data_IF_755681510365
#
_entry.id   IF_755681510365
#
_cell.length_a   1.000
_cell.length_b   1.000
_cell.length_c   1.000
_cell.angle_alpha   90.00
_cell.angle_beta   90.00
_cell.angle_gamma   90.00
#
_symmetry.space_group_name_H-M   'P 1'
#
loop_
_entity.id
_entity.type
_entity.pdbx_description
1 polymer ?
#
# COMPACT_ATOMS: atom_id res chain seq x y z
N UNK A 4 5.50 0.42 -20.07
CA UNK A 4 5.16 0.72 -18.64
C UNK A 4 3.93 -0.08 -18.20
N UNK A 5 3.07 -0.39 -19.17
CA UNK A 5 1.85 -1.15 -18.90
C UNK A 5 2.13 -2.65 -18.93
N UNK A 6 1.57 -3.36 -17.96
CA UNK A 6 1.76 -4.80 -17.85
C UNK A 6 1.10 -5.59 -18.96
N UNK A 7 1.71 -6.72 -19.30
CA UNK A 7 1.15 -7.61 -20.29
C UNK A 7 0.61 -8.77 -19.45
N UNK A 8 -0.64 -8.67 -19.03
CA UNK A 8 -1.25 -9.70 -18.20
C UNK A 8 -1.02 -11.12 -18.68
N UNK A 9 -0.44 -11.92 -17.80
CA UNK A 9 -0.20 -13.33 -18.09
C UNK A 9 -1.04 -14.12 -17.10
N UNK A 10 -1.95 -14.93 -17.63
CA UNK A 10 -2.85 -15.74 -16.79
C UNK A 10 -2.14 -16.84 -16.00
N UNK A 11 -2.79 -17.28 -14.93
CA UNK A 11 -2.23 -18.33 -14.09
C UNK A 11 -3.31 -19.31 -13.68
N UNK A 12 -3.41 -20.40 -14.42
CA UNK A 12 -4.40 -21.44 -14.14
C UNK A 12 -4.18 -22.00 -12.73
N UNK A 13 -5.26 -22.36 -12.03
CA UNK A 13 -5.11 -22.91 -10.67
C UNK A 13 -4.37 -24.24 -10.67
N UNK A 14 -4.26 -24.84 -11.84
CA UNK A 14 -3.56 -26.12 -11.99
C UNK A 14 -2.05 -25.89 -12.02
N UNK A 15 -1.63 -24.90 -12.81
CA UNK A 15 -0.22 -24.56 -12.92
C UNK A 15 0.30 -24.23 -11.52
N UNK A 16 -0.61 -23.81 -10.64
CA UNK A 16 -0.26 -23.47 -9.27
C UNK A 16 -0.03 -24.74 -8.45
N UNK A 17 -0.91 -25.71 -8.58
CA UNK A 17 -0.75 -26.97 -7.85
C UNK A 17 0.60 -27.58 -8.19
N UNK A 18 1.01 -27.49 -9.46
CA UNK A 18 2.30 -28.03 -9.88
C UNK A 18 3.38 -27.33 -9.06
N UNK A 19 3.31 -26.00 -9.04
CA UNK A 19 4.24 -25.20 -8.28
C UNK A 19 4.31 -25.66 -6.84
N UNK A 20 3.15 -25.79 -6.20
CA UNK A 20 3.13 -26.23 -4.81
C UNK A 20 3.61 -27.66 -4.68
N UNK A 21 3.64 -28.39 -5.79
CA UNK A 21 4.09 -29.76 -5.74
C UNK A 21 5.61 -29.75 -5.85
N UNK A 22 6.10 -29.14 -6.92
CA UNK A 22 7.54 -29.03 -7.19
C UNK A 22 8.31 -28.64 -5.92
N UNK A 23 7.61 -28.06 -4.95
CA UNK A 23 8.25 -27.64 -3.70
C UNK A 23 7.70 -28.43 -2.51
N UNK A 24 7.36 -29.68 -2.77
CA UNK A 24 6.85 -30.56 -1.72
C UNK A 24 5.74 -29.99 -0.85
N UNK A 25 5.26 -28.81 -1.19
CA UNK A 25 4.18 -28.19 -0.42
C UNK A 25 2.89 -28.98 -0.64
N UNK A 26 2.74 -30.07 0.10
CA UNK A 26 1.55 -30.91 0.00
C UNK A 26 0.34 -30.03 0.30
N UNK A 27 -0.66 -30.07 -0.57
CA UNK A 27 -1.85 -29.26 -0.34
C UNK A 27 -2.80 -30.03 0.57
N UNK A 28 -3.97 -30.40 0.06
CA UNK A 28 -4.96 -31.14 0.83
C UNK A 28 -6.25 -31.25 0.04
N UNK A 29 -7.08 -30.21 0.12
CA UNK A 29 -8.35 -30.19 -0.59
C UNK A 29 -8.66 -28.81 -1.16
N UNK A 30 -8.71 -28.74 -2.48
CA UNK A 30 -9.01 -27.49 -3.14
C UNK A 30 -8.07 -26.34 -2.90
N UNK A 31 -7.90 -25.54 -3.94
CA UNK A 31 -7.07 -24.35 -3.91
C UNK A 31 -8.04 -23.19 -4.10
N UNK A 32 -8.81 -22.88 -3.07
CA UNK A 32 -9.78 -21.79 -3.14
C UNK A 32 -9.14 -20.41 -3.15
N UNK A 33 -9.46 -19.59 -4.17
CA UNK A 33 -8.95 -18.23 -4.37
C UNK A 33 -9.56 -17.13 -3.51
N UNK A 34 -8.71 -16.19 -3.11
CA UNK A 34 -9.09 -15.02 -2.32
C UNK A 34 -8.98 -13.85 -3.30
N UNK A 35 -9.67 -12.75 -3.02
CA UNK A 35 -9.60 -11.63 -3.93
C UNK A 35 -8.63 -10.52 -3.50
N UNK A 36 -7.60 -10.33 -4.32
CA UNK A 36 -6.59 -9.30 -4.14
C UNK A 36 -6.29 -8.85 -5.57
N UNK A 37 -6.32 -7.55 -5.81
CA UNK A 37 -6.08 -7.04 -7.15
C UNK A 37 -4.63 -7.12 -7.62
N UNK A 38 -3.70 -6.67 -6.77
CA UNK A 38 -2.28 -6.64 -7.12
C UNK A 38 -1.68 -7.96 -7.52
N UNK A 39 -1.76 -8.93 -6.61
CA UNK A 39 -1.20 -10.26 -6.87
C UNK A 39 -2.29 -11.31 -6.75
N UNK A 40 -2.03 -12.50 -7.26
CA UNK A 40 -2.97 -13.61 -7.20
C UNK A 40 -2.72 -14.44 -5.93
N UNK A 41 -3.71 -14.43 -5.03
CA UNK A 41 -3.61 -15.17 -3.77
C UNK A 41 -4.65 -16.27 -3.67
N UNK A 42 -4.20 -17.45 -3.26
CA UNK A 42 -5.08 -18.61 -3.09
C UNK A 42 -4.83 -19.19 -1.71
N UNK A 43 -5.88 -19.74 -1.09
CA UNK A 43 -5.76 -20.35 0.24
C UNK A 43 -5.81 -21.87 0.11
N UNK A 44 -5.26 -22.58 1.08
CA UNK A 44 -5.25 -24.04 1.04
C UNK A 44 -4.86 -24.64 2.39
N UNK A 45 -5.57 -25.68 2.81
CA UNK A 45 -5.28 -26.35 4.09
C UNK A 45 -4.04 -27.22 3.94
N UNK A 46 -3.58 -27.76 5.06
CA UNK A 46 -2.39 -28.62 5.06
C UNK A 46 -2.76 -29.99 5.63
N UNK A 47 -1.85 -30.94 5.55
CA UNK A 47 -2.09 -32.28 6.09
C UNK A 47 -2.15 -32.17 7.61
N UNK A 48 -3.26 -31.64 8.10
CA UNK A 48 -3.52 -31.41 9.52
C UNK A 48 -4.58 -30.32 9.52
N UNK A 49 -4.95 -29.91 8.31
CA UNK A 49 -5.92 -28.86 8.04
C UNK A 49 -5.66 -27.54 8.77
N UNK A 50 -4.49 -26.97 8.53
CA UNK A 50 -4.10 -25.68 9.12
C UNK A 50 -3.91 -24.75 7.93
N UNK A 51 -4.93 -23.93 7.66
CA UNK A 51 -4.96 -23.00 6.54
C UNK A 51 -3.69 -22.20 6.20
N UNK A 52 -3.47 -22.03 4.89
CA UNK A 52 -2.33 -21.32 4.31
C UNK A 52 -2.81 -20.52 3.11
N UNK A 53 -1.92 -19.71 2.55
CA UNK A 53 -2.25 -18.93 1.35
C UNK A 53 -1.00 -18.80 0.49
N UNK A 54 -1.15 -18.97 -0.81
CA UNK A 54 -0.01 -18.83 -1.69
C UNK A 54 -0.19 -17.48 -2.33
N UNK A 55 0.89 -16.75 -2.53
CA UNK A 55 0.81 -15.44 -3.13
C UNK A 55 1.72 -15.48 -4.33
N UNK A 56 1.15 -15.28 -5.51
CA UNK A 56 1.94 -15.25 -6.72
C UNK A 56 2.15 -13.81 -7.09
N UNK A 57 3.36 -13.33 -6.87
CA UNK A 57 3.71 -11.97 -7.17
C UNK A 57 3.54 -11.72 -8.66
N UNK A 58 2.78 -10.70 -9.01
CA UNK A 58 2.55 -10.40 -10.41
C UNK A 58 3.85 -10.03 -11.11
N UNK A 59 4.18 -10.76 -12.18
CA UNK A 59 5.40 -10.50 -12.95
C UNK A 59 5.53 -9.05 -13.36
N UNK A 60 6.77 -8.61 -13.53
CA UNK A 60 7.09 -7.24 -13.93
C UNK A 60 6.98 -6.17 -12.85
N UNK A 61 6.34 -6.50 -11.72
CA UNK A 61 6.20 -5.51 -10.66
C UNK A 61 7.47 -5.41 -9.83
N UNK A 62 7.75 -6.45 -9.05
CA UNK A 62 8.92 -6.51 -8.18
C UNK A 62 9.96 -7.52 -8.67
N UNK A 63 11.22 -7.26 -8.39
CA UNK A 63 12.28 -8.19 -8.78
C UNK A 63 12.48 -9.09 -7.57
N UNK A 64 13.22 -10.18 -7.75
CA UNK A 64 13.48 -11.09 -6.66
C UNK A 64 14.18 -10.31 -5.54
N UNK A 65 15.22 -9.57 -5.91
CA UNK A 65 15.98 -8.77 -4.96
C UNK A 65 15.06 -7.85 -4.15
N UNK A 66 13.91 -7.51 -4.69
CA UNK A 66 12.97 -6.63 -4.02
C UNK A 66 12.02 -7.39 -3.08
N UNK A 67 11.56 -8.56 -3.54
CA UNK A 67 10.66 -9.37 -2.74
C UNK A 67 11.45 -9.95 -1.57
N UNK A 68 12.74 -10.14 -1.77
CA UNK A 68 13.59 -10.67 -0.70
C UNK A 68 13.68 -9.66 0.43
N UNK A 69 13.73 -8.37 0.06
CA UNK A 69 13.83 -7.29 1.03
C UNK A 69 12.61 -7.22 1.97
N UNK A 70 11.42 -7.50 1.46
CA UNK A 70 10.28 -7.46 2.35
C UNK A 70 10.23 -8.76 3.15
N UNK A 71 10.56 -9.87 2.49
CA UNK A 71 10.57 -11.17 3.16
C UNK A 71 11.50 -11.08 4.36
N UNK A 72 12.59 -10.34 4.18
CA UNK A 72 13.55 -10.14 5.26
C UNK A 72 12.82 -9.29 6.30
N UNK A 73 12.40 -8.10 5.87
CA UNK A 73 11.70 -7.19 6.77
C UNK A 73 10.62 -7.93 7.56
N UNK A 74 9.72 -8.62 6.87
CA UNK A 74 8.65 -9.36 7.54
C UNK A 74 9.22 -10.32 8.57
N UNK A 75 10.23 -11.08 8.17
CA UNK A 75 10.85 -12.07 9.05
C UNK A 75 11.48 -11.40 10.26
N UNK A 76 12.21 -10.30 10.05
CA UNK A 76 12.84 -9.58 11.15
C UNK A 76 11.78 -8.99 12.07
N UNK A 77 10.75 -8.41 11.46
CA UNK A 77 9.66 -7.80 12.20
C UNK A 77 9.04 -8.82 13.17
N UNK A 78 8.95 -10.07 12.74
CA UNK A 78 8.39 -11.13 13.58
C UNK A 78 9.31 -11.28 14.79
N UNK A 79 10.61 -11.32 14.53
CA UNK A 79 11.61 -11.46 15.59
C UNK A 79 11.41 -10.43 16.72
N UNK A 80 11.17 -9.18 16.34
CA UNK A 80 10.99 -8.10 17.31
C UNK A 80 9.56 -7.99 17.82
N UNK A 81 8.79 -9.05 17.61
CA UNK A 81 7.41 -9.15 18.05
C UNK A 81 6.43 -8.11 17.51
N UNK A 82 6.25 -8.12 16.20
CA UNK A 82 5.31 -7.22 15.55
C UNK A 82 4.33 -8.09 14.75
N UNK A 83 3.02 -7.92 15.00
CA UNK A 83 1.89 -8.62 14.39
C UNK A 83 1.85 -8.68 12.86
N UNK A 84 2.64 -9.55 12.27
CA UNK A 84 2.67 -9.73 10.83
C UNK A 84 2.96 -11.19 10.53
N UNK A 85 2.56 -11.67 9.36
CA UNK A 85 2.83 -13.07 9.04
C UNK A 85 4.00 -13.17 8.07
N UNK A 86 5.09 -13.76 8.53
CA UNK A 86 6.27 -13.92 7.70
C UNK A 86 6.05 -15.09 6.75
N UNK A 87 6.65 -15.04 5.56
CA UNK A 87 6.48 -16.14 4.60
C UNK A 87 7.21 -17.38 5.10
N UNK A 88 6.67 -18.56 4.82
CA UNK A 88 7.29 -19.82 5.25
C UNK A 88 8.53 -20.15 4.45
N UNK A 89 9.50 -20.79 5.08
CA UNK A 89 10.73 -21.16 4.39
C UNK A 89 10.63 -22.59 3.85
N UNK A 90 11.25 -22.81 2.70
CA UNK A 90 11.21 -24.15 2.11
C UNK A 90 12.58 -24.70 1.73
N UNK A 91 13.25 -25.27 2.72
CA UNK A 91 14.55 -25.90 2.54
C UNK A 91 15.55 -24.99 1.84
N UNK A 92 15.61 -23.75 2.29
CA UNK A 92 16.54 -22.80 1.69
C UNK A 92 16.08 -21.36 1.84
N UNK A 93 15.10 -20.97 1.04
CA UNK A 93 14.58 -19.61 1.09
C UNK A 93 13.08 -19.60 1.24
N UNK A 94 12.50 -18.41 1.04
CA UNK A 94 11.07 -18.22 1.16
C UNK A 94 10.45 -17.85 -0.20
N UNK A 95 11.29 -17.35 -1.11
CA UNK A 95 10.84 -16.92 -2.42
C UNK A 95 10.84 -18.01 -3.48
N UNK A 96 9.84 -18.88 -3.46
CA UNK A 96 9.77 -19.93 -4.46
C UNK A 96 9.46 -19.31 -5.83
N UNK A 97 9.68 -20.10 -6.88
CA UNK A 97 9.43 -19.63 -8.25
C UNK A 97 9.12 -20.77 -9.22
N UNK A 98 7.86 -20.88 -9.62
CA UNK A 98 7.49 -21.91 -10.57
C UNK A 98 7.17 -21.27 -11.90
N UNK A 99 7.69 -21.84 -12.97
CA UNK A 99 7.46 -21.31 -14.30
C UNK A 99 7.99 -19.87 -14.35
N UNK A 100 7.17 -18.95 -14.84
CA UNK A 100 7.60 -17.57 -14.92
C UNK A 100 7.02 -16.69 -13.83
N UNK A 101 6.65 -17.32 -12.72
CA UNK A 101 6.06 -16.60 -11.60
C UNK A 101 6.78 -16.89 -10.30
N UNK A 102 6.99 -15.85 -9.49
CA UNK A 102 7.62 -16.00 -8.18
C UNK A 102 6.45 -16.17 -7.23
N UNK A 103 6.70 -16.69 -6.03
CA UNK A 103 5.62 -16.84 -5.07
C UNK A 103 6.14 -17.21 -3.69
N UNK A 104 5.29 -17.01 -2.69
CA UNK A 104 5.62 -17.31 -1.31
C UNK A 104 4.37 -17.87 -0.64
N UNK A 105 4.56 -18.51 0.51
CA UNK A 105 3.43 -19.09 1.23
C UNK A 105 3.35 -18.46 2.62
N UNK A 106 2.17 -17.99 3.01
CA UNK A 106 2.03 -17.38 4.32
C UNK A 106 1.00 -18.08 5.18
N UNK A 107 1.27 -18.16 6.49
CA UNK A 107 0.36 -18.79 7.46
C UNK A 107 -0.96 -18.04 7.51
N UNK A 108 -2.02 -18.62 6.96
CA UNK A 108 -3.31 -17.95 6.98
C UNK A 108 -3.55 -17.45 8.41
N UNK A 109 -3.59 -16.13 8.54
CA UNK A 109 -3.77 -15.47 9.83
C UNK A 109 -5.18 -15.59 10.43
N UNK A 110 -6.18 -15.12 9.70
CA UNK A 110 -7.55 -15.17 10.20
C UNK A 110 -7.84 -13.95 11.05
N UNK A 111 -9.02 -13.89 11.65
CA UNK A 111 -9.36 -12.74 12.47
C UNK A 111 -10.46 -11.85 11.91
N UNK A 112 -11.01 -10.98 12.76
CA UNK A 112 -12.10 -10.09 12.35
C UNK A 112 -11.63 -8.80 11.68
N UNK A 113 -12.60 -7.95 11.37
CA UNK A 113 -12.36 -6.68 10.71
C UNK A 113 -11.98 -5.60 11.74
N UNK A 114 -10.81 -4.99 11.55
CA UNK A 114 -10.34 -3.95 12.43
C UNK A 114 -11.25 -2.74 12.40
N UNK A 115 -11.62 -2.25 13.58
CA UNK A 115 -12.51 -1.11 13.73
C UNK A 115 -11.76 0.18 14.06
N UNK A 116 -11.58 1.04 13.06
CA UNK A 116 -10.89 2.30 13.25
C UNK A 116 -11.66 3.21 14.19
N UNK A 117 -12.91 2.83 14.44
CA UNK A 117 -13.77 3.58 15.33
C UNK A 117 -13.25 3.49 16.76
N UNK A 118 -13.16 2.26 17.26
CA UNK A 118 -12.70 2.01 18.62
C UNK A 118 -11.34 2.63 18.84
N UNK A 119 -11.30 3.69 19.66
CA UNK A 119 -10.07 4.39 19.97
C UNK A 119 -9.04 3.48 20.65
N UNK A 120 -9.51 2.42 21.30
CA UNK A 120 -8.61 1.50 21.98
C UNK A 120 -7.80 0.70 20.97
N UNK A 121 -8.46 0.15 19.95
CA UNK A 121 -7.78 -0.62 18.92
C UNK A 121 -6.79 0.29 18.19
N UNK A 122 -7.17 1.57 18.09
CA UNK A 122 -6.35 2.57 17.44
C UNK A 122 -5.02 2.64 18.18
N UNK A 123 -5.10 2.72 19.51
CA UNK A 123 -3.90 2.78 20.33
C UNK A 123 -3.03 1.54 20.18
N UNK A 124 -3.66 0.37 20.19
CA UNK A 124 -2.94 -0.90 20.04
C UNK A 124 -2.23 -0.92 18.69
N UNK A 125 -2.91 -0.40 17.67
CA UNK A 125 -2.34 -0.34 16.31
C UNK A 125 -1.23 0.70 16.27
N UNK A 126 -1.48 1.86 16.86
CA UNK A 126 -0.47 2.90 16.87
C UNK A 126 0.77 2.47 17.62
N UNK A 127 0.55 1.68 18.68
CA UNK A 127 1.65 1.19 19.50
C UNK A 127 2.51 0.16 18.74
N UNK A 128 1.87 -0.81 18.08
CA UNK A 128 2.61 -1.81 17.32
C UNK A 128 3.29 -1.15 16.14
N UNK A 129 2.66 -0.10 15.62
CA UNK A 129 3.20 0.65 14.49
C UNK A 129 4.50 1.31 14.95
N UNK A 130 4.57 1.62 16.23
CA UNK A 130 5.74 2.25 16.80
C UNK A 130 6.86 1.23 16.93
N UNK A 131 6.50 -0.01 17.23
CA UNK A 131 7.50 -1.04 17.35
C UNK A 131 7.92 -1.47 15.95
N UNK A 132 7.01 -1.32 15.00
CA UNK A 132 7.30 -1.70 13.61
C UNK A 132 8.36 -0.77 13.06
N UNK A 133 8.11 0.52 13.17
CA UNK A 133 9.06 1.53 12.68
C UNK A 133 10.36 1.47 13.46
N UNK A 134 10.30 0.92 14.67
CA UNK A 134 11.48 0.77 15.49
C UNK A 134 12.41 -0.19 14.76
N UNK A 135 11.81 -1.27 14.25
CA UNK A 135 12.54 -2.27 13.48
C UNK A 135 12.90 -1.65 12.15
N UNK A 136 11.86 -1.24 11.45
CA UNK A 136 12.03 -0.62 10.15
C UNK A 136 13.13 0.41 10.06
N UNK A 137 13.49 1.03 11.18
CA UNK A 137 14.55 2.04 11.09
C UNK A 137 15.96 1.46 11.14
N UNK A 138 16.08 0.19 11.53
CA UNK A 138 17.39 -0.45 11.62
C UNK A 138 18.21 -0.38 10.32
N UNK A 139 17.55 -0.49 9.17
CA UNK A 139 18.21 -0.38 7.88
C UNK A 139 17.18 -0.07 6.81
N UNK A 140 17.66 0.44 5.67
CA UNK A 140 16.80 0.84 4.56
C UNK A 140 16.82 -0.11 3.37
N UNK A 141 15.68 -0.25 2.70
CA UNK A 141 15.63 -1.09 1.51
C UNK A 141 16.71 -0.56 0.57
N UNK A 142 17.12 -1.37 -0.40
CA UNK A 142 18.13 -0.93 -1.34
C UNK A 142 17.54 -1.08 -2.72
N UNK A 143 16.67 -2.08 -2.88
CA UNK A 143 16.02 -2.34 -4.15
C UNK A 143 14.58 -1.83 -4.23
N UNK A 144 13.84 -1.95 -3.13
CA UNK A 144 12.48 -1.47 -3.10
C UNK A 144 12.49 0.04 -3.22
N UNK A 145 11.42 0.62 -3.76
CA UNK A 145 11.35 2.07 -3.93
C UNK A 145 11.40 2.82 -2.61
N UNK A 146 11.82 4.07 -2.67
CA UNK A 146 11.83 4.89 -1.48
C UNK A 146 10.95 6.07 -1.88
N UNK A 147 9.73 6.09 -1.34
CA UNK A 147 8.73 7.10 -1.63
C UNK A 147 9.33 8.46 -2.00
N UNK A 148 8.85 9.01 -3.09
CA UNK A 148 9.34 10.27 -3.58
C UNK A 148 8.51 10.68 -4.76
N UNK A 149 8.75 11.89 -5.26
CA UNK A 149 7.99 12.43 -6.39
C UNK A 149 8.13 11.70 -7.74
N UNK A 150 9.29 11.08 -7.98
CA UNK A 150 9.50 10.39 -9.24
C UNK A 150 8.46 9.34 -9.54
N UNK A 151 8.38 8.33 -8.67
CA UNK A 151 7.44 7.22 -8.82
C UNK A 151 5.99 7.61 -8.61
N UNK A 152 5.78 8.54 -7.69
CA UNK A 152 4.43 8.96 -7.38
C UNK A 152 3.82 10.04 -8.26
N UNK A 153 4.64 10.96 -8.75
CA UNK A 153 4.13 12.05 -9.59
C UNK A 153 4.59 12.11 -11.05
N UNK A 154 5.89 12.30 -11.28
CA UNK A 154 6.38 12.43 -12.64
C UNK A 154 6.14 11.23 -13.56
N UNK A 155 6.29 10.01 -13.06
CA UNK A 155 6.07 8.83 -13.90
C UNK A 155 4.60 8.77 -14.33
N UNK A 156 3.68 8.85 -13.37
CA UNK A 156 2.26 8.81 -13.73
C UNK A 156 1.91 9.91 -14.75
N UNK A 157 2.36 11.13 -14.50
CA UNK A 157 2.07 12.20 -15.43
C UNK A 157 2.53 11.82 -16.83
N UNK A 158 3.63 11.09 -16.92
CA UNK A 158 4.15 10.67 -18.22
C UNK A 158 3.20 9.67 -18.88
N UNK A 159 2.66 8.76 -18.07
CA UNK A 159 1.73 7.78 -18.59
C UNK A 159 0.51 8.56 -19.07
N UNK A 160 -0.04 9.40 -18.19
CA UNK A 160 -1.21 10.21 -18.50
C UNK A 160 -1.13 10.86 -19.88
N UNK A 161 0.06 11.32 -20.25
CA UNK A 161 0.26 11.99 -21.52
C UNK A 161 -0.21 11.15 -22.70
N UNK A 162 0.41 9.98 -22.86
CA UNK A 162 0.10 9.04 -23.94
C UNK A 162 -0.92 7.98 -23.51
N UNK A 163 -1.81 8.37 -22.60
CA UNK A 163 -2.84 7.51 -22.03
C UNK A 163 -3.79 6.72 -22.93
N UNK A 164 -4.50 7.41 -23.83
CA UNK A 164 -5.46 6.75 -24.71
C UNK A 164 -6.77 6.51 -23.98
N UNK A 165 -6.65 6.11 -22.71
CA UNK A 165 -7.81 5.79 -21.89
C UNK A 165 -8.51 7.02 -21.31
N UNK A 166 -7.93 8.19 -21.51
CA UNK A 166 -8.50 9.44 -21.03
C UNK A 166 -9.25 10.06 -22.20
N UNK A 167 -10.56 10.29 -22.04
CA UNK A 167 -11.36 10.91 -23.13
C UNK A 167 -10.66 12.11 -23.76
N UNK A 168 -10.50 12.07 -25.07
CA UNK A 168 -9.83 13.17 -25.79
C UNK A 168 -10.53 14.50 -25.56
N UNK A 169 -9.76 15.59 -25.53
CA UNK A 169 -10.35 16.90 -25.32
C UNK A 169 -11.19 16.86 -24.06
N UNK A 170 -10.48 16.82 -22.94
CA UNK A 170 -11.02 16.74 -21.60
C UNK A 170 -9.70 16.34 -20.93
N UNK A 171 -8.83 15.78 -21.76
CA UNK A 171 -7.50 15.39 -21.35
C UNK A 171 -6.69 16.64 -21.03
N UNK A 172 -6.83 17.67 -21.87
CA UNK A 172 -6.10 18.90 -21.67
C UNK A 172 -6.35 19.47 -20.29
N UNK A 173 -7.61 19.68 -19.96
CA UNK A 173 -7.99 20.23 -18.67
C UNK A 173 -7.42 19.33 -17.58
N UNK A 174 -7.57 18.02 -17.77
CA UNK A 174 -7.10 17.04 -16.80
C UNK A 174 -5.59 17.13 -16.61
N UNK A 175 -4.85 17.13 -17.71
CA UNK A 175 -3.40 17.21 -17.59
C UNK A 175 -3.00 18.54 -16.95
N UNK A 176 -3.84 19.55 -17.12
CA UNK A 176 -3.55 20.87 -16.54
C UNK A 176 -3.76 20.79 -15.04
N UNK A 177 -4.88 20.20 -14.62
CA UNK A 177 -5.17 20.05 -13.21
C UNK A 177 -4.07 19.21 -12.57
N UNK A 178 -3.53 18.25 -13.31
CA UNK A 178 -2.46 17.40 -12.76
C UNK A 178 -1.19 18.21 -12.54
N UNK A 179 -0.67 18.82 -13.59
CA UNK A 179 0.53 19.63 -13.51
C UNK A 179 0.41 20.55 -12.29
N UNK A 180 -0.70 21.25 -12.19
CA UNK A 180 -0.95 22.17 -11.08
C UNK A 180 -0.83 21.46 -9.75
N UNK A 181 -1.27 20.20 -9.72
CA UNK A 181 -1.20 19.43 -8.49
C UNK A 181 0.22 19.05 -8.18
N UNK A 182 0.95 18.53 -9.17
CA UNK A 182 2.32 18.14 -8.89
C UNK A 182 3.20 19.37 -8.58
N UNK A 183 2.82 20.54 -9.05
CA UNK A 183 3.60 21.72 -8.74
C UNK A 183 3.40 22.03 -7.25
N UNK A 184 2.14 21.97 -6.80
CA UNK A 184 1.82 22.24 -5.41
C UNK A 184 2.48 21.24 -4.47
N UNK A 185 2.33 19.95 -4.73
CA UNK A 185 2.93 18.96 -3.85
C UNK A 185 4.46 19.09 -3.85
N UNK A 186 5.05 19.32 -5.02
CA UNK A 186 6.50 19.48 -5.09
C UNK A 186 6.95 20.64 -4.20
N UNK A 187 6.20 21.74 -4.25
CA UNK A 187 6.55 22.92 -3.45
C UNK A 187 6.47 22.68 -1.94
N UNK A 188 5.80 21.63 -1.51
CA UNK A 188 5.69 21.33 -0.09
C UNK A 188 6.45 20.07 0.29
N UNK A 189 7.07 19.41 -0.69
CA UNK A 189 7.81 18.18 -0.41
C UNK A 189 9.13 18.56 0.21
N UNK A 190 9.76 17.63 0.91
CA UNK A 190 11.04 17.93 1.54
C UNK A 190 11.82 16.67 1.86
N UNK A 191 13.15 16.75 1.73
CA UNK A 191 14.02 15.61 2.03
C UNK A 191 14.55 15.88 3.42
N UNK A 192 13.78 16.67 4.16
CA UNK A 192 14.09 17.09 5.50
C UNK A 192 13.46 16.18 6.58
N UNK A 193 13.26 14.90 6.25
CA UNK A 193 12.67 14.00 7.21
C UNK A 193 13.43 12.69 7.31
N UNK A 194 13.03 11.86 8.26
CA UNK A 194 13.68 10.58 8.47
C UNK A 194 13.01 9.52 7.59
N UNK A 195 13.82 8.64 7.02
CA UNK A 195 13.31 7.59 6.14
C UNK A 195 13.53 6.24 6.80
N UNK A 196 12.57 5.34 6.63
CA UNK A 196 12.69 4.01 7.20
C UNK A 196 11.78 3.05 6.44
N UNK A 197 11.94 1.76 6.71
CA UNK A 197 11.14 0.73 6.07
C UNK A 197 9.73 0.87 6.62
N UNK A 198 8.76 1.10 5.72
CA UNK A 198 7.35 1.28 6.10
C UNK A 198 6.48 0.14 5.64
N UNK A 199 5.28 0.07 6.20
CA UNK A 199 4.31 -0.94 5.79
C UNK A 199 3.92 -0.50 4.39
N UNK A 200 4.02 0.81 4.14
CA UNK A 200 3.72 1.37 2.83
C UNK A 200 2.28 1.54 2.41
N UNK A 201 1.38 0.72 2.94
CA UNK A 201 -0.04 0.78 2.60
C UNK A 201 -0.81 0.51 3.88
N UNK A 202 -0.56 1.33 4.90
CA UNK A 202 -1.19 1.14 6.20
C UNK A 202 -2.47 1.89 6.42
N UNK A 203 -3.59 1.20 6.23
CA UNK A 203 -4.91 1.76 6.41
C UNK A 203 -5.81 0.60 6.84
N UNK A 204 -6.89 0.93 7.52
CA UNK A 204 -7.83 -0.07 8.02
C UNK A 204 -7.87 -1.36 7.19
N UNK A 205 -8.10 -1.22 5.89
CA UNK A 205 -8.19 -2.40 5.05
C UNK A 205 -7.16 -3.49 5.24
N UNK A 206 -5.90 -3.12 5.36
CA UNK A 206 -4.82 -4.10 5.53
C UNK A 206 -4.49 -4.40 7.00
N UNK A 207 -5.47 -4.24 7.87
CA UNK A 207 -5.21 -4.55 9.25
C UNK A 207 -6.39 -5.41 9.79
N UNK A 208 -6.04 -6.51 10.45
CA UNK A 208 -7.02 -7.43 11.02
C UNK A 208 -6.96 -7.44 12.54
N UNK A 209 -8.03 -7.91 13.17
CA UNK A 209 -8.05 -7.94 14.63
C UNK A 209 -8.65 -9.19 15.25
N UNK A 210 -7.80 -9.92 15.96
CA UNK A 210 -8.20 -11.12 16.68
C UNK A 210 -7.47 -10.89 18.00
N UNK A 211 -8.13 -10.14 18.90
CA UNK A 211 -7.55 -9.77 20.19
C UNK A 211 -6.10 -9.32 19.97
N UNK A 212 -5.99 -8.18 19.29
CA UNK A 212 -4.72 -7.57 18.95
C UNK A 212 -4.72 -7.24 17.47
N UNK A 213 -3.97 -6.21 17.05
CA UNK A 213 -3.95 -5.88 15.63
C UNK A 213 -3.00 -6.84 14.94
N UNK A 214 -3.22 -7.04 13.65
CA UNK A 214 -2.36 -7.90 12.86
C UNK A 214 -2.25 -7.27 11.50
N UNK A 215 -1.06 -6.81 11.15
CA UNK A 215 -0.88 -6.17 9.85
C UNK A 215 -0.65 -7.21 8.77
N UNK A 216 -1.34 -7.02 7.66
CA UNK A 216 -1.20 -7.94 6.54
C UNK A 216 -0.84 -7.20 5.28
N UNK A 217 -0.11 -7.88 4.40
CA UNK A 217 0.27 -7.33 3.11
C UNK A 217 1.39 -6.30 3.15
N UNK A 218 2.63 -6.75 2.98
CA UNK A 218 3.77 -5.84 2.96
C UNK A 218 4.23 -5.63 1.52
N UNK A 219 3.47 -6.16 0.57
CA UNK A 219 3.82 -6.05 -0.84
C UNK A 219 4.22 -4.62 -1.22
N UNK A 220 3.65 -3.64 -0.53
CA UNK A 220 3.93 -2.24 -0.83
C UNK A 220 5.00 -1.60 0.03
N UNK A 221 5.48 -2.33 1.03
CA UNK A 221 6.53 -1.82 1.91
C UNK A 221 7.49 -1.00 1.05
N UNK A 222 7.72 0.24 1.45
CA UNK A 222 8.60 1.13 0.71
C UNK A 222 9.41 1.94 1.73
N UNK A 223 10.39 2.71 1.27
CA UNK A 223 11.13 3.55 2.21
C UNK A 223 10.42 4.90 2.18
N UNK A 224 10.04 5.42 3.34
CA UNK A 224 9.36 6.70 3.37
C UNK A 224 9.29 7.29 4.76
N UNK A 225 8.48 8.33 4.95
CA UNK A 225 8.31 8.99 6.25
C UNK A 225 7.29 8.25 7.11
N UNK A 226 7.62 8.09 8.39
CA UNK A 226 6.76 7.39 9.34
C UNK A 226 5.29 7.76 9.15
N UNK A 227 5.00 9.04 8.93
CA UNK A 227 3.62 9.48 8.74
C UNK A 227 2.83 8.66 7.73
N UNK A 228 3.52 8.12 6.72
CA UNK A 228 2.89 7.33 5.67
C UNK A 228 1.99 6.23 6.23
N UNK A 229 2.44 5.59 7.31
CA UNK A 229 1.68 4.49 7.92
C UNK A 229 0.73 5.01 8.99
N UNK A 230 0.59 6.33 9.09
CA UNK A 230 -0.30 6.90 10.10
C UNK A 230 -1.43 7.75 9.56
N UNK A 231 -1.18 8.55 8.52
CA UNK A 231 -2.25 9.41 8.07
C UNK A 231 -3.51 8.71 7.55
N UNK A 232 -3.37 7.58 6.87
CA UNK A 232 -4.57 6.92 6.35
C UNK A 232 -5.46 6.28 7.39
N UNK A 233 -5.07 6.38 8.66
CA UNK A 233 -5.86 5.80 9.73
C UNK A 233 -6.98 6.74 10.20
N UNK A 234 -6.69 8.04 10.23
CA UNK A 234 -7.66 9.01 10.71
C UNK A 234 -9.01 8.92 10.01
N UNK A 235 -10.08 9.11 10.78
CA UNK A 235 -11.42 9.04 10.23
C UNK A 235 -12.40 9.84 11.08
N UNK A 236 -13.31 10.57 10.43
CA UNK A 236 -14.30 11.33 11.17
C UNK A 236 -14.26 12.83 10.94
N UNK A 237 -14.88 13.58 11.84
CA UNK A 237 -14.89 15.03 11.70
C UNK A 237 -13.52 15.55 12.10
N UNK A 238 -13.25 16.81 11.79
CA UNK A 238 -11.96 17.43 12.10
C UNK A 238 -11.52 17.15 13.54
N UNK A 239 -12.40 17.40 14.51
CA UNK A 239 -12.08 17.21 15.91
C UNK A 239 -11.86 15.77 16.34
N UNK A 240 -12.49 14.84 15.63
CA UNK A 240 -12.35 13.42 15.92
C UNK A 240 -10.94 13.04 15.52
N UNK A 241 -10.52 13.54 14.36
CA UNK A 241 -9.20 13.27 13.83
C UNK A 241 -8.13 14.02 14.59
N UNK A 242 -8.52 15.06 15.31
CA UNK A 242 -7.53 15.79 16.09
C UNK A 242 -7.14 14.93 17.28
N UNK A 243 -8.09 14.20 17.84
CA UNK A 243 -7.79 13.38 18.99
C UNK A 243 -7.19 12.03 18.64
N UNK A 244 -7.60 11.46 17.51
CA UNK A 244 -7.05 10.16 17.10
C UNK A 244 -5.58 10.36 16.83
N UNK A 245 -5.27 11.36 16.03
CA UNK A 245 -3.89 11.64 15.71
C UNK A 245 -3.15 11.83 17.02
N UNK A 246 -3.68 12.71 17.85
CA UNK A 246 -3.08 12.99 19.13
C UNK A 246 -2.91 11.69 19.93
N UNK A 247 -3.89 10.79 19.79
CA UNK A 247 -3.88 9.53 20.52
C UNK A 247 -2.93 8.44 20.03
N UNK A 248 -2.95 8.20 18.72
CA UNK A 248 -2.08 7.17 18.16
C UNK A 248 -0.60 7.53 18.32
N UNK A 249 -0.30 8.83 18.39
CA UNK A 249 1.08 9.26 18.56
C UNK A 249 1.55 9.01 19.98
N UNK A 250 0.64 9.13 20.94
CA UNK A 250 0.97 8.92 22.34
C UNK A 250 1.29 7.45 22.57
N UNK A 251 0.64 6.58 21.81
CA UNK A 251 0.88 5.16 21.92
C UNK A 251 2.09 4.81 21.07
N UNK A 252 2.13 5.36 19.87
CA UNK A 252 3.22 5.14 18.95
C UNK A 252 4.56 5.47 19.62
N UNK A 253 4.64 6.63 20.25
CA UNK A 253 5.88 7.04 20.90
C UNK A 253 6.45 6.12 21.98
N UNK A 254 5.72 5.08 22.35
CA UNK A 254 6.22 4.15 23.34
C UNK A 254 7.46 3.43 22.81
N UNK A 255 7.51 3.20 21.50
CA UNK A 255 8.64 2.50 20.88
C UNK A 255 9.42 3.29 19.83
N UNK A 256 8.82 4.34 19.31
CA UNK A 256 9.46 5.18 18.31
C UNK A 256 8.99 6.61 18.48
N UNK A 257 9.93 7.53 18.56
CA UNK A 257 9.55 8.92 18.71
C UNK A 257 8.98 9.34 17.37
N UNK A 258 7.96 10.19 17.40
CA UNK A 258 7.33 10.68 16.18
C UNK A 258 7.70 12.14 15.99
N UNK A 259 8.02 12.51 14.76
CA UNK A 259 8.37 13.88 14.47
C UNK A 259 7.10 14.62 14.04
N UNK A 260 6.53 15.38 14.96
CA UNK A 260 5.31 16.12 14.69
C UNK A 260 5.32 16.85 13.34
N UNK A 261 6.47 17.37 12.94
CA UNK A 261 6.54 18.11 11.67
C UNK A 261 6.12 17.30 10.45
N UNK A 262 6.22 15.98 10.53
CA UNK A 262 5.85 15.12 9.39
C UNK A 262 4.36 15.22 9.09
N UNK A 263 3.60 15.80 10.00
CA UNK A 263 2.16 15.94 9.81
C UNK A 263 1.88 16.89 8.65
N UNK A 264 2.89 17.68 8.29
CA UNK A 264 2.74 18.61 7.19
C UNK A 264 2.89 17.93 5.84
N UNK A 265 3.43 16.71 5.87
CA UNK A 265 3.61 15.94 4.64
C UNK A 265 2.35 15.16 4.24
N UNK A 266 1.29 15.21 5.06
CA UNK A 266 0.10 14.41 4.74
C UNK A 266 -0.64 14.81 3.47
N UNK A 267 -0.97 16.09 3.30
CA UNK A 267 -1.67 16.47 2.09
C UNK A 267 -0.82 16.15 0.87
N UNK A 268 0.51 16.28 0.99
CA UNK A 268 1.27 15.95 -0.20
C UNK A 268 1.22 14.43 -0.44
N UNK A 269 1.21 13.64 0.63
CA UNK A 269 1.16 12.18 0.48
C UNK A 269 -0.16 11.74 -0.12
N UNK A 270 -1.25 12.34 0.35
CA UNK A 270 -2.57 12.02 -0.15
C UNK A 270 -2.65 12.40 -1.64
N UNK A 271 -2.10 13.57 -1.98
CA UNK A 271 -2.08 14.00 -3.37
C UNK A 271 -1.29 12.97 -4.14
N UNK A 272 -0.19 12.53 -3.53
CA UNK A 272 0.69 11.55 -4.15
C UNK A 272 0.00 10.21 -4.41
N UNK A 273 -0.75 9.72 -3.42
CA UNK A 273 -1.45 8.45 -3.55
C UNK A 273 -2.55 8.59 -4.59
N UNK A 274 -3.08 9.80 -4.69
CA UNK A 274 -4.15 10.06 -5.62
C UNK A 274 -3.70 9.93 -7.05
N UNK A 275 -2.65 10.66 -7.40
CA UNK A 275 -2.16 10.60 -8.77
C UNK A 275 -1.52 9.27 -9.13
N UNK A 276 -0.86 8.62 -8.20
CA UNK A 276 -0.24 7.34 -8.52
C UNK A 276 -1.30 6.28 -8.80
N UNK A 277 -2.35 6.28 -7.98
CA UNK A 277 -3.43 5.30 -8.11
C UNK A 277 -4.07 5.27 -9.51
N UNK A 278 -4.01 6.39 -10.21
CA UNK A 278 -4.60 6.45 -11.53
C UNK A 278 -3.71 5.70 -12.51
N UNK A 279 -2.40 5.84 -12.35
CA UNK A 279 -1.46 5.15 -13.24
C UNK A 279 -1.49 3.66 -12.90
N UNK A 280 -1.60 3.38 -11.61
CA UNK A 280 -1.63 2.01 -11.12
C UNK A 280 -2.74 1.25 -11.82
N UNK A 281 -3.95 1.80 -11.81
CA UNK A 281 -5.09 1.16 -12.47
C UNK A 281 -4.82 1.06 -13.96
N UNK A 282 -4.47 2.19 -14.56
CA UNK A 282 -4.17 2.21 -15.99
C UNK A 282 -3.17 1.13 -16.38
N UNK A 283 -2.02 1.09 -15.72
CA UNK A 283 -1.00 0.10 -16.07
C UNK A 283 -1.43 -1.35 -16.04
N UNK A 284 -2.40 -1.65 -15.19
CA UNK A 284 -2.90 -3.02 -15.05
C UNK A 284 -4.19 -3.25 -15.82
N UNK A 285 -4.51 -2.36 -16.75
CA UNK A 285 -5.74 -2.48 -17.52
C UNK A 285 -5.91 -3.74 -18.36
N UNK A 286 -4.81 -4.34 -18.83
CA UNK A 286 -4.90 -5.54 -19.65
C UNK A 286 -5.30 -6.76 -18.82
N UNK A 287 -5.34 -6.58 -17.51
CA UNK A 287 -5.73 -7.64 -16.59
C UNK A 287 -7.25 -7.59 -16.57
N UNK A 288 -7.90 -8.68 -16.98
CA UNK A 288 -9.37 -8.78 -17.02
C UNK A 288 -10.05 -8.21 -15.79
N UNK A 289 -9.49 -8.49 -14.63
CA UNK A 289 -10.02 -8.03 -13.35
C UNK A 289 -10.23 -6.51 -13.21
N UNK A 290 -9.43 -5.70 -13.89
CA UNK A 290 -9.56 -4.25 -13.78
C UNK A 290 -10.72 -3.65 -14.59
N UNK A 291 -11.03 -4.19 -15.77
CA UNK A 291 -12.15 -3.54 -16.46
C UNK A 291 -13.41 -4.16 -15.84
N UNK A 292 -13.22 -5.25 -15.12
CA UNK A 292 -14.31 -5.97 -14.48
C UNK A 292 -14.78 -5.28 -13.20
N UNK A 293 -13.89 -4.51 -12.58
CA UNK A 293 -14.23 -3.86 -11.33
C UNK A 293 -14.22 -2.33 -11.40
N UNK A 294 -13.46 -1.78 -12.33
CA UNK A 294 -13.37 -0.33 -12.49
C UNK A 294 -13.88 0.11 -13.87
N UNK A 295 -15.03 -0.45 -14.31
CA UNK A 295 -15.62 -0.13 -15.61
C UNK A 295 -15.69 1.36 -15.94
N UNK A 296 -15.99 2.18 -14.94
CA UNK A 296 -16.10 3.62 -15.14
C UNK A 296 -14.82 4.28 -15.65
N UNK A 297 -13.68 3.70 -15.32
CA UNK A 297 -12.40 4.24 -15.72
C UNK A 297 -12.43 4.74 -17.16
N UNK A 298 -13.40 4.28 -17.94
CA UNK A 298 -13.51 4.68 -19.33
C UNK A 298 -14.36 5.91 -19.65
N UNK A 299 -15.39 6.17 -18.85
CA UNK A 299 -16.26 7.31 -19.10
C UNK A 299 -15.69 8.68 -18.76
N UNK A 300 -16.38 9.74 -19.17
CA UNK A 300 -15.94 11.10 -18.89
C UNK A 300 -16.21 11.46 -17.45
N UNK A 301 -17.45 11.23 -17.00
CA UNK A 301 -17.84 11.54 -15.64
C UNK A 301 -16.67 11.32 -14.70
N UNK A 302 -16.07 10.15 -14.80
CA UNK A 302 -14.95 9.78 -13.96
C UNK A 302 -13.76 10.72 -14.13
N UNK A 303 -13.39 11.05 -15.37
CA UNK A 303 -12.26 11.94 -15.59
C UNK A 303 -12.58 13.40 -15.32
N UNK A 304 -13.85 13.72 -15.17
CA UNK A 304 -14.22 15.09 -14.86
C UNK A 304 -14.13 15.21 -13.35
N UNK A 305 -14.65 14.22 -12.64
CA UNK A 305 -14.62 14.21 -11.18
C UNK A 305 -13.18 14.21 -10.70
N UNK A 306 -12.35 13.44 -11.39
CA UNK A 306 -10.94 13.33 -11.03
C UNK A 306 -10.28 14.68 -11.20
N UNK A 307 -10.57 15.34 -12.33
CA UNK A 307 -10.02 16.66 -12.63
C UNK A 307 -10.37 17.65 -11.53
N UNK A 308 -11.61 17.60 -11.08
CA UNK A 308 -12.06 18.49 -10.04
C UNK A 308 -11.39 18.11 -8.71
N UNK A 309 -11.20 16.81 -8.48
CA UNK A 309 -10.56 16.38 -7.23
C UNK A 309 -9.13 16.90 -7.19
N UNK A 310 -8.43 16.82 -8.30
CA UNK A 310 -7.07 17.31 -8.31
C UNK A 310 -7.09 18.81 -8.01
N UNK A 311 -7.84 19.58 -8.80
CA UNK A 311 -7.93 21.02 -8.58
C UNK A 311 -8.23 21.34 -7.12
N UNK A 312 -9.08 20.53 -6.49
CA UNK A 312 -9.43 20.75 -5.09
C UNK A 312 -8.24 20.49 -4.15
N UNK A 313 -7.45 19.48 -4.46
CA UNK A 313 -6.29 19.13 -3.64
C UNK A 313 -5.24 20.23 -3.61
N UNK A 314 -5.05 20.90 -4.73
CA UNK A 314 -4.06 21.98 -4.78
C UNK A 314 -4.48 23.13 -3.86
N UNK A 315 -5.79 23.32 -3.69
CA UNK A 315 -6.29 24.37 -2.82
C UNK A 315 -6.04 24.02 -1.35
N UNK A 316 -6.04 22.74 -1.05
CA UNK A 316 -5.81 22.26 0.31
C UNK A 316 -4.34 22.47 0.65
N UNK A 317 -3.50 22.45 -0.38
CA UNK A 317 -2.06 22.63 -0.22
C UNK A 317 -1.65 24.10 -0.16
N UNK A 318 -2.61 25.00 -0.35
CA UNK A 318 -2.34 26.43 -0.32
C UNK A 318 -3.26 27.18 0.63
N UNK A 319 -2.73 28.24 1.25
CA UNK A 319 -3.51 29.02 2.18
C UNK A 319 -4.68 29.70 1.48
N UNK A 320 -5.90 29.50 1.99
CA UNK A 320 -7.11 30.10 1.41
C UNK A 320 -7.12 31.60 1.69
N UNK A 321 -7.40 32.43 0.67
CA UNK A 321 -7.42 33.88 0.86
C UNK A 321 -8.50 34.43 1.82
N UNK A 322 -8.79 33.66 2.87
CA UNK A 322 -9.78 34.05 3.88
C UNK A 322 -9.38 35.43 4.39
N UNK A 323 -8.15 35.52 4.89
CA UNK A 323 -7.55 36.76 5.39
C UNK A 323 -7.96 37.27 6.77
N UNK A 324 -9.25 37.20 7.11
CA UNK A 324 -9.71 37.67 8.42
C UNK A 324 -8.82 37.11 9.53
N UNK A 325 -8.23 35.95 9.26
CA UNK A 325 -7.35 35.24 10.18
C UNK A 325 -7.95 34.94 11.55
N UNK A 326 -9.15 34.31 11.57
CA UNK A 326 -9.78 34.00 12.85
C UNK A 326 -9.03 32.89 13.60
N UNK A 327 -8.41 33.25 14.73
CA UNK A 327 -7.67 32.28 15.53
C UNK A 327 -8.63 31.28 16.16
N UNK A 328 -8.61 31.24 17.49
CA UNK A 328 -9.47 30.35 18.27
C UNK A 328 -9.19 30.50 19.75
#
# INVERSE_FOLDING_TARGET
MNNSAFTFQTLHPDTIMDALFEHGIRVDSGLTPLNSYENRVYQFQDEDRRRFVVKFYRPERWTADQILEEHQFALQLVNDEVPVAAPVAFNGQTLLNHQGFYFAVFPSVGGRQFEADNIDQMEAVGRYLGRMHQTGRKQLFIHRPTIGLNEYLIEPRKLFEDATLIPSGLKAAFLKATDELIAAVTAHWREDFTVLRLHGDCHAGNILWRDGPMFVDLDDARNGPAVQDLWMLLNGDKAEQRMQLETIIEAYEEFSEFDTAEIGLIEPLRAMRLVYYLAWLMRRWADPAFPKNFPWLTGEDYWLRQTATFIEQAKVLQEPPLQLTPMY
#
